data_IF_200531797178
#
_entry.id   IF_200531797178
#
_cell.length_a   1.000
_cell.length_b   1.000
_cell.length_c   1.000
_cell.angle_alpha   90.00
_cell.angle_beta   90.00
_cell.angle_gamma   90.00
#
_symmetry.space_group_name_H-M   'P 1'
#
loop_
_entity.id
_entity.type
_entity.pdbx_description
1 polymer ?
#
# COMPACT_ATOMS: atom_id res chain seq x y z
N UNK A 1 -14.61 4.17 5.24
CA UNK A 1 -12.78 3.13 4.52
C UNK A 1 -12.02 4.08 5.31
N UNK A 2 -11.04 2.78 5.41
CA UNK A 2 -9.70 3.01 6.90
C UNK A 2 -8.49 3.61 6.09
N UNK A 3 -8.07 4.96 6.06
CA UNK A 3 -6.93 5.20 5.78
C UNK A 3 -5.82 5.19 6.54
N UNK A 4 -4.09 5.38 6.12
CA UNK A 4 -3.26 5.55 7.37
C UNK A 4 -3.01 7.21 7.12
N UNK A 5 -2.49 7.94 7.84
CA UNK A 5 -1.69 9.11 7.47
C UNK A 5 -0.29 8.67 8.29
N UNK A 6 0.96 9.36 7.67
CA UNK A 6 2.14 9.27 8.18
C UNK A 6 2.81 10.98 8.48
N UNK A 7 3.64 10.47 10.10
CA UNK A 7 4.20 12.06 10.49
C UNK A 7 5.19 11.29 10.51
N UNK A 8 6.24 12.41 10.14
CA UNK A 8 7.76 11.77 10.53
C UNK A 8 8.20 12.94 12.36
N UNK A 9 8.83 11.78 12.69
CA UNK A 9 9.15 11.85 14.15
C UNK A 9 10.73 12.48 14.42
N UNK A 10 10.94 13.44 14.95
CA UNK A 10 11.95 14.11 14.88
C UNK A 10 12.42 14.22 16.56
N UNK A 11 12.84 13.03 17.11
CA UNK A 11 13.13 12.23 18.59
C UNK A 11 14.74 12.79 18.73
N UNK A 12 14.94 13.78 20.07
CA UNK A 12 16.39 13.24 20.37
C UNK A 12 17.46 12.34 20.18
N UNK A 13 18.08 12.41 20.69
CA UNK A 13 19.01 11.05 21.29
C UNK A 13 18.73 10.11 22.47
N UNK A 14 17.94 11.16 23.23
CA UNK A 14 17.39 10.55 24.80
C UNK A 14 16.18 9.95 24.13
N UNK A 15 15.41 10.69 23.61
CA UNK A 15 14.09 9.80 22.64
C UNK A 15 14.44 8.96 21.92
N UNK A 16 15.41 9.02 21.16
CA UNK A 16 15.52 7.62 20.31
C UNK A 16 16.09 6.48 21.03
N UNK A 17 16.80 6.58 22.17
CA UNK A 17 17.10 5.15 22.75
C UNK A 17 15.83 5.13 23.49
N UNK A 18 14.62 6.06 24.37
CA UNK A 18 13.61 5.32 24.87
C UNK A 18 12.82 4.67 23.57
N UNK A 19 12.53 5.43 22.67
CA UNK A 19 12.15 4.80 21.50
C UNK A 19 12.47 2.87 21.22
N UNK A 20 13.76 3.19 20.65
CA UNK A 20 14.25 2.30 20.28
C UNK A 20 13.87 0.52 21.33
N UNK A 21 14.38 1.26 22.77
CA UNK A 21 13.87 0.43 23.81
C UNK A 21 12.38 0.11 23.79
N UNK A 22 11.02 1.12 24.11
CA UNK A 22 9.56 0.69 23.81
C UNK A 22 9.61 0.11 22.97
N UNK A 23 9.96 -0.24 21.56
CA UNK A 23 10.05 -0.80 20.27
C UNK A 23 9.93 -2.02 20.67
N UNK A 24 11.59 -2.31 21.22
CA UNK A 24 11.75 -3.77 21.40
C UNK A 24 11.33 -4.15 22.44
N UNK A 25 10.91 -3.58 23.76
CA UNK A 25 10.50 -4.42 24.73
C UNK A 25 8.67 -5.07 23.90
N UNK A 26 8.18 -4.03 23.17
CA UNK A 26 6.74 -4.13 22.68
C UNK A 26 7.13 -5.27 21.55
N UNK A 27 7.68 -5.75 21.22
CA UNK A 27 7.66 -7.06 20.14
C UNK A 27 8.62 -8.59 20.98
N UNK A 28 9.22 -7.90 21.45
CA UNK A 28 9.52 -9.39 22.71
C UNK A 28 8.80 -9.71 23.73
N UNK A 29 7.61 -8.71 24.46
CA UNK A 29 6.42 -9.16 25.03
C UNK A 29 5.45 -9.70 24.62
N UNK A 30 5.54 -8.96 23.01
CA UNK A 30 4.21 -9.94 22.01
C UNK A 30 5.00 -11.30 21.27
N UNK A 31 6.39 -11.38 21.03
CA UNK A 31 6.81 -13.02 21.27
C UNK A 31 6.58 -13.95 22.21
N UNK A 32 6.85 -13.21 23.78
CA UNK A 32 6.73 -14.38 24.78
C UNK A 32 5.50 -14.77 25.00
N UNK A 33 4.33 -13.74 24.87
CA UNK A 33 2.71 -14.29 25.06
C UNK A 33 2.69 -15.33 23.77
N UNK A 34 3.02 -15.16 22.65
CA UNK A 34 3.28 -16.47 21.50
C UNK A 34 3.70 -17.88 21.90
N UNK A 35 4.89 -17.25 22.43
CA UNK A 35 5.92 -18.65 22.71
C UNK A 35 4.96 -19.49 23.87
N UNK A 36 4.37 -18.61 24.75
CA UNK A 36 3.57 -19.70 25.92
C UNK A 36 2.72 -20.12 25.10
N UNK A 37 1.73 -18.99 24.60
CA UNK A 37 0.05 -20.09 23.51
C UNK A 37 0.84 -21.11 22.93
N UNK A 38 1.96 -21.11 21.75
CA UNK A 38 2.38 -22.56 21.34
C UNK A 38 2.41 -24.36 22.52
N UNK A 39 3.41 -23.22 23.45
CA UNK A 39 3.94 -24.16 24.52
C UNK A 39 2.33 -24.79 25.34
N UNK A 40 1.17 -24.00 25.60
CA UNK A 40 0.55 -24.67 26.38
C UNK A 40 -1.15 -24.87 25.44
N UNK A 41 -0.68 -24.77 24.07
CA UNK A 41 -2.11 -24.89 23.16
C UNK A 41 -3.15 -23.96 23.35
N UNK A 42 -3.17 -22.76 24.02
CA UNK A 42 -4.28 -21.69 24.58
C UNK A 42 -4.01 -21.24 24.50
N UNK A 43 -4.13 -19.49 24.21
CA UNK A 43 -3.92 -18.29 24.47
C UNK A 43 -4.25 -17.87 26.10
N UNK A 44 -3.01 -17.18 26.59
CA UNK A 44 -3.42 -17.21 28.01
C UNK A 44 -4.78 -16.03 28.77
N UNK A 45 -5.22 -15.93 29.60
CA UNK A 45 -6.00 -14.37 29.65
C UNK A 45 -4.85 -13.50 30.61
N UNK A 46 -4.43 -12.96 30.19
CA UNK A 46 -3.26 -12.00 30.78
C UNK A 46 -3.82 -10.40 30.63
N UNK A 47 -3.86 -9.70 32.20
CA UNK A 47 -3.95 -8.49 31.97
C UNK A 47 -2.84 -7.50 31.84
N UNK A 48 -2.99 -6.21 31.75
CA UNK A 48 -1.96 -4.99 32.35
C UNK A 48 -0.85 -5.22 33.39
N UNK A 49 -1.77 -5.43 34.00
CA UNK A 49 -0.87 -6.01 35.88
C UNK A 49 -0.28 -7.42 36.03
N UNK A 50 -0.62 -8.21 35.15
CA UNK A 50 -0.40 -9.63 35.22
C UNK A 50 1.17 -9.66 34.64
N UNK A 51 0.94 -8.84 33.54
CA UNK A 51 2.44 -8.83 32.23
C UNK A 51 3.55 -7.91 33.39
N UNK A 52 4.94 -8.95 33.22
CA UNK A 52 6.10 -7.94 33.55
C UNK A 52 6.65 -7.36 32.32
N UNK A 53 6.27 -6.27 31.89
CA UNK A 53 7.65 -5.77 30.95
C UNK A 53 7.69 -4.39 31.47
N UNK A 54 8.68 -3.41 31.12
CA UNK A 54 8.95 -2.32 31.44
C UNK A 54 8.41 -0.89 30.25
N UNK A 55 7.24 -1.45 30.10
CA UNK A 55 6.00 -0.81 29.44
C UNK A 55 4.73 0.01 29.97
N UNK A 56 4.32 0.90 29.36
CA UNK A 56 2.74 1.49 29.52
C UNK A 56 1.83 0.69 29.69
N UNK A 57 1.08 0.59 31.02
CA UNK A 57 -0.10 -0.57 31.37
C UNK A 57 -1.42 -0.49 29.55
N UNK A 58 -1.11 0.60 28.72
CA UNK A 58 -1.75 0.98 27.52
C UNK A 58 -0.84 -0.19 26.29
N UNK A 59 0.32 -0.03 26.82
CA UNK A 59 1.31 -0.64 25.25
C UNK A 59 1.22 -2.39 25.94
N UNK A 60 1.27 -2.71 27.09
CA UNK A 60 1.17 -4.29 27.49
C UNK A 60 -0.31 -4.97 27.13
N UNK A 61 -1.32 -4.04 27.58
CA UNK A 61 -2.79 -4.23 26.70
C UNK A 61 -2.77 -4.18 25.45
N UNK A 62 -2.23 -3.65 24.31
CA UNK A 62 -1.97 -3.73 22.95
C UNK A 62 -1.15 -5.00 22.61
N UNK A 63 -0.22 -5.10 23.00
CA UNK A 63 0.74 -6.66 23.13
C UNK A 63 -0.33 -7.38 23.21
N UNK A 64 -1.15 -7.71 24.72
CA UNK A 64 -1.92 -8.98 24.37
C UNK A 64 -3.01 -8.92 23.28
N UNK A 65 -3.16 -8.10 22.82
CA UNK A 65 -4.42 -7.53 21.60
C UNK A 65 -3.98 -8.46 20.25
N UNK A 66 -2.58 -7.92 20.34
CA UNK A 66 -2.25 -8.37 18.91
C UNK A 66 -1.54 -10.06 18.84
N UNK A 67 -0.82 -10.03 20.18
CA UNK A 67 -0.44 -11.59 19.90
C UNK A 67 -1.95 -12.60 19.94
N UNK A 68 -2.93 -12.16 20.44
CA UNK A 68 -3.80 -13.27 20.31
C UNK A 68 -4.78 -13.12 18.43
N UNK A 69 -4.37 -11.67 18.10
CA UNK A 69 -5.15 -11.74 17.15
C UNK A 69 -3.78 -12.61 16.13
N UNK A 70 -2.99 -12.34 16.45
CA UNK A 70 -1.51 -13.34 15.44
C UNK A 70 -1.79 -15.15 15.50
N UNK A 71 -2.05 -15.23 17.17
CA UNK A 71 -2.44 -16.61 17.41
C UNK A 71 -3.47 -17.19 16.42
N UNK A 72 -4.89 -16.07 16.80
CA UNK A 72 -6.10 -16.62 15.68
C UNK A 72 -6.12 -16.01 14.69
N UNK A 73 -5.33 -15.58 13.72
CA UNK A 73 -5.04 -15.52 12.41
C UNK A 73 -4.28 -17.36 11.87
N UNK A 74 -3.33 -17.25 12.74
CA UNK A 74 -2.52 -18.40 12.19
C UNK A 74 -3.08 -19.71 12.63
N UNK A 75 -3.73 -19.69 13.57
CA UNK A 75 -5.15 -21.22 13.82
C UNK A 75 -5.53 -21.26 12.45
N UNK A 76 -6.42 -20.13 12.38
CA UNK A 76 -7.42 -19.98 11.06
C UNK A 76 -6.94 -20.50 9.65
N UNK A 77 -5.57 -19.62 9.55
CA UNK A 77 -4.97 -20.44 8.41
C UNK A 77 -4.00 -21.39 8.29
N UNK A 78 -4.02 -22.13 9.02
CA UNK A 78 -3.04 -23.46 9.64
C UNK A 78 -1.70 -22.84 8.72
N UNK A 79 -1.03 -22.12 9.56
CA UNK A 79 0.25 -21.27 9.00
C UNK A 79 1.21 -21.40 10.25
N UNK A 80 2.50 -21.35 10.04
CA UNK A 80 3.58 -21.29 10.66
C UNK A 80 3.79 -20.08 11.88
N UNK A 81 3.89 -20.02 13.14
CA UNK A 81 3.30 -19.05 14.17
C UNK A 81 4.93 -17.57 13.57
N UNK A 82 4.31 -16.95 13.69
CA UNK A 82 5.13 -15.81 12.95
C UNK A 82 6.60 -15.17 14.36
N UNK A 83 7.75 -15.19 13.94
CA UNK A 83 8.52 -14.19 15.09
C UNK A 83 8.82 -12.87 14.92
N UNK A 84 8.27 -12.19 15.65
CA UNK A 84 8.27 -10.83 15.45
C UNK A 84 9.65 -10.23 15.47
N UNK A 85 10.10 -9.58 14.52
CA UNK A 85 11.33 -9.19 14.24
C UNK A 85 11.77 -7.46 14.25
N UNK A 86 10.72 -6.74 13.39
CA UNK A 86 11.00 -5.55 12.81
C UNK A 86 10.13 -4.56 14.63
N UNK A 87 11.02 -4.05 15.13
CA UNK A 87 10.83 -2.94 16.22
C UNK A 87 9.64 -1.97 15.49
N UNK A 88 8.58 -1.99 16.41
CA UNK A 88 6.79 -1.63 16.24
C UNK A 88 6.23 -1.49 18.04
N UNK A 89 5.89 -0.39 18.01
CA UNK A 89 5.04 0.03 19.19
C UNK A 89 3.75 0.35 18.52
N UNK A 90 2.74 0.02 19.24
CA UNK A 90 1.26 0.53 19.06
C UNK A 90 0.34 1.15 20.18
N UNK A 91 -0.06 2.39 20.23
CA UNK A 91 -0.96 3.08 21.10
C UNK A 91 -2.38 2.79 20.60
N UNK A 92 -3.52 2.53 21.24
CA UNK A 92 -4.49 2.97 21.38
C UNK A 92 -5.26 4.35 20.81
N UNK A 93 -5.91 4.74 20.42
CA UNK A 93 -6.86 6.32 19.49
C UNK A 93 -6.60 7.03 21.43
N UNK A 94 -6.84 7.04 22.44
CA UNK A 94 -7.25 7.24 24.15
C UNK A 94 -5.91 7.68 24.58
N UNK A 95 -4.49 7.31 23.53
CA UNK A 95 -3.53 6.90 24.60
C UNK A 95 -2.56 7.97 24.21
N UNK A 96 -2.90 8.77 22.77
CA UNK A 96 -1.79 9.63 22.51
C UNK A 96 -2.42 10.56 21.58
N UNK A 97 -2.05 12.39 21.42
CA UNK A 97 -2.30 13.28 21.12
C UNK A 97 -1.48 13.68 19.52
N UNK A 98 -2.08 14.26 18.90
CA UNK A 98 -1.22 15.18 17.51
C UNK A 98 -1.75 16.71 17.96
N UNK A 99 -0.45 17.34 17.78
CA UNK A 99 -0.52 18.69 18.13
C UNK A 99 0.80 19.64 17.08
N UNK A 100 0.51 21.07 16.72
CA UNK A 100 1.42 21.62 15.85
C UNK A 100 2.94 21.41 16.43
N UNK A 101 3.75 20.41 15.92
CA UNK A 101 5.42 20.36 15.90
C UNK A 101 5.42 19.21 16.80
N UNK A 102 4.21 18.14 17.73
CA UNK A 102 4.57 17.59 18.12
C UNK A 102 3.44 16.16 18.28
N UNK A 103 4.06 14.98 18.58
CA UNK A 103 3.11 13.68 19.18
C UNK A 103 3.52 13.31 20.45
N UNK A 104 2.42 13.23 21.31
CA UNK A 104 2.75 13.07 22.46
C UNK A 104 1.89 11.76 22.69
N UNK A 105 2.69 10.76 23.63
CA UNK A 105 1.79 9.41 24.16
C UNK A 105 2.74 9.07 24.96
N UNK A 106 2.80 7.71 25.73
CA UNK A 106 2.88 7.39 27.16
C UNK A 106 4.66 6.72 26.47
N UNK A 107 5.43 7.19 27.59
CA UNK A 107 6.21 5.83 27.48
C UNK A 107 6.94 5.98 28.72
N UNK A 108 7.72 4.73 28.88
CA UNK A 108 8.44 3.95 30.43
C UNK A 108 9.82 5.07 30.75
N UNK A 109 9.43 6.22 31.35
CA UNK A 109 10.74 7.12 31.74
C UNK A 109 11.18 6.48 33.65
N UNK A 110 11.92 6.32 34.05
CA UNK A 110 12.12 6.43 35.42
C UNK A 110 11.10 5.25 35.94
N UNK A 111 11.06 4.23 35.53
CA UNK A 111 10.42 3.73 36.31
C UNK A 111 8.81 4.18 36.10
N UNK A 112 8.13 5.03 35.80
CA UNK A 112 7.05 5.71 35.72
C UNK A 112 6.49 5.91 34.17
N UNK A 113 5.25 5.82 34.02
CA UNK A 113 4.64 5.86 32.85
C UNK A 113 4.47 7.39 32.87
N UNK A 114 5.20 8.44 31.96
CA UNK A 114 4.84 9.46 32.02
C UNK A 114 4.62 9.96 29.97
N UNK A 115 3.75 10.91 30.14
CA UNK A 115 3.61 11.38 28.48
C UNK A 115 4.09 12.38 28.06
N UNK A 116 5.18 11.56 27.13
CA UNK A 116 6.55 12.30 26.45
C UNK A 116 5.59 12.86 25.13
N UNK A 117 6.04 14.21 24.66
CA UNK A 117 5.59 15.10 23.58
C UNK A 117 7.02 14.74 22.61
N UNK A 118 7.27 14.38 21.76
CA UNK A 118 8.13 13.89 20.86
C UNK A 118 7.89 15.17 19.41
N UNK A 119 9.19 15.49 19.42
CA UNK A 119 9.07 17.04 18.10
C UNK A 119 8.94 16.08 16.73
N UNK A 120 7.88 16.82 15.97
CA UNK A 120 7.18 15.92 14.28
C UNK A 120 7.19 16.89 13.60
N UNK A 121 7.35 16.26 12.29
CA UNK A 121 6.75 17.15 11.42
C UNK A 121 5.42 17.08 10.92
N UNK A 122 4.68 17.76 11.36
CA UNK A 122 2.58 17.22 11.28
C UNK A 122 2.55 18.59 10.53
N UNK A 123 2.11 17.80 9.11
CA UNK A 123 1.72 19.26 8.05
C UNK A 123 0.35 19.51 8.51
N UNK A 124 -0.04 20.50 7.90
CA UNK A 124 -1.53 21.10 8.56
C UNK A 124 -3.03 20.14 8.15
N UNK A 125 -2.70 19.32 6.92
CA UNK A 125 -3.82 18.29 6.70
C UNK A 125 -3.97 17.29 7.88
N UNK A 126 -2.92 17.21 8.56
CA UNK A 126 -2.86 15.92 9.24
C UNK A 126 -3.48 16.62 10.73
N UNK A 127 -3.57 17.81 10.85
CA UNK A 127 -4.44 18.69 11.63
C UNK A 127 -6.15 18.76 11.49
N UNK A 128 -6.34 19.05 9.98
CA UNK A 128 -7.06 19.17 9.87
C UNK A 128 -7.76 17.84 9.81
N UNK A 129 -7.30 16.80 9.65
CA UNK A 129 -7.95 15.31 9.81
C UNK A 129 -8.15 14.93 10.89
N UNK A 130 -7.23 15.43 12.34
CA UNK A 130 -6.93 15.10 13.43
C UNK A 130 -8.14 15.84 14.43
N UNK A 131 -8.97 16.67 13.90
CA UNK A 131 -10.10 17.87 14.12
C UNK A 131 -10.98 17.36 13.59
N UNK A 132 -11.24 16.54 12.64
CA UNK A 132 -12.40 16.08 11.86
C UNK A 132 -12.79 14.53 11.97
N UNK A 133 -12.13 14.04 12.07
CA UNK A 133 -12.17 12.58 11.51
C UNK A 133 -11.82 11.95 13.16
N UNK A 134 -12.53 10.36 13.21
CA UNK A 134 -12.16 9.49 14.52
C UNK A 134 -10.56 9.09 13.91
N UNK A 135 -9.90 9.11 14.95
CA UNK A 135 -8.75 8.75 14.60
C UNK A 135 -8.67 7.02 15.64
N UNK A 136 -7.70 6.39 14.71
CA UNK A 136 -7.51 4.84 15.33
C UNK A 136 -6.51 4.52 16.19
N UNK A 137 -5.46 3.34 15.83
CA UNK A 137 -4.56 3.14 16.75
C UNK A 137 -2.98 4.05 15.96
N UNK A 138 -2.47 4.61 16.71
CA UNK A 138 -1.04 5.09 16.24
C UNK A 138 0.02 4.05 16.23
N UNK A 139 0.69 3.74 15.70
CA UNK A 139 2.01 2.77 15.26
C UNK A 139 3.41 3.66 14.72
N UNK A 140 4.06 3.07 16.19
CA UNK A 140 5.60 4.17 15.78
C UNK A 140 6.49 2.53 15.20
N UNK A 141 6.90 3.05 13.76
CA UNK A 141 7.97 2.21 12.95
C UNK A 141 9.63 2.75 12.79
N UNK A 142 9.98 2.18 12.62
CA UNK A 142 11.63 2.34 12.66
C UNK A 142 12.15 2.46 11.13
N UNK A 143 12.18 2.96 9.90
CA UNK A 143 12.75 2.95 9.21
C UNK A 143 14.37 3.65 8.39
N UNK A 144 15.27 3.07 8.57
CA UNK A 144 16.44 3.18 8.66
C UNK A 144 16.89 4.31 10.08
N UNK A 145 17.39 5.50 9.99
CA UNK A 145 17.52 6.44 11.34
C UNK A 145 15.91 7.51 11.39
N UNK A 146 14.85 7.01 10.85
CA UNK A 146 13.70 7.68 10.43
C UNK A 146 12.65 7.15 11.62
N UNK A 147 11.88 7.59 12.52
CA UNK A 147 11.00 7.11 13.20
C UNK A 147 9.36 7.77 12.92
N UNK A 148 8.76 6.81 11.84
CA UNK A 148 7.33 7.46 11.61
C UNK A 148 6.27 7.05 12.14
N UNK A 149 5.26 8.34 12.69
CA UNK A 149 4.03 7.43 13.30
C UNK A 149 3.02 7.42 12.01
N UNK A 150 2.80 6.43 12.08
CA UNK A 150 1.64 5.70 11.46
C UNK A 150 -0.01 5.62 11.89
N UNK A 151 -0.94 6.78 11.43
CA UNK A 151 -2.37 6.59 12.69
C UNK A 151 -3.42 6.02 11.26
N UNK A 152 -3.80 5.31 11.95
CA UNK A 152 -5.31 5.09 10.93
C UNK A 152 -6.63 6.09 11.33
N UNK A 153 -7.42 6.81 10.50
CA UNK A 153 -8.97 7.18 10.72
C UNK A 153 -9.53 6.55 9.71
N UNK A 154 -10.95 6.72 10.02
CA UNK A 154 -11.51 6.38 9.51
C UNK A 154 -12.12 7.80 8.74
N UNK A 155 -12.93 7.16 7.41
CA UNK A 155 -13.48 8.90 6.38
C UNK A 155 -14.51 8.05 5.58
N UNK A 156 -15.29 9.05 5.73
CA UNK A 156 -16.86 8.36 5.46
C UNK A 156 -16.46 8.38 3.83
N UNK A 157 -16.78 6.87 2.68
CA UNK A 157 -17.27 7.45 1.49
C UNK A 157 -17.83 8.03 0.80
N UNK A 158 -17.30 8.58 -0.03
CA UNK A 158 -18.49 9.55 -0.72
C UNK A 158 -19.66 8.51 -0.97
N UNK A 159 -20.73 9.32 -1.24
CA UNK A 159 -22.29 8.42 -1.56
C UNK A 159 -21.90 8.16 -3.09
N UNK A 160 -22.00 6.59 -3.45
CA UNK A 160 -21.70 6.48 -4.76
C UNK A 160 -22.88 7.19 -5.78
N UNK A 161 -22.02 7.37 -7.05
CA UNK A 161 -22.90 8.27 -7.95
C UNK A 161 -23.80 7.22 -8.86
N UNK A 162 -24.83 7.52 -8.59
CA UNK A 162 -26.02 6.87 -9.25
C UNK A 162 -26.30 7.11 -10.80
N UNK A 163 -25.56 8.22 -11.42
CA UNK A 163 -25.65 8.59 -12.61
C UNK A 163 -24.65 8.85 -13.07
N UNK A 164 -24.09 9.22 -14.50
CA UNK A 164 -22.85 9.54 -15.35
C UNK A 164 -22.37 8.51 -16.20
N UNK A 165 -20.82 8.95 -16.43
CA UNK A 165 -20.26 7.92 -17.32
C UNK A 165 -19.50 6.96 -16.47
N UNK A 166 -18.54 6.10 -17.87
CA UNK A 166 -18.11 5.12 -17.31
C UNK A 166 -16.85 4.88 -17.99
N UNK A 167 -15.56 4.50 -16.78
CA UNK A 167 -14.29 4.60 -17.87
C UNK A 167 -13.75 3.40 -17.85
N UNK A 168 -13.37 2.59 -18.77
CA UNK A 168 -12.61 1.61 -19.07
C UNK A 168 -10.66 1.73 -19.05
N UNK A 169 -10.10 1.01 -18.27
CA UNK A 169 -8.49 1.23 -17.63
C UNK A 169 -7.95 0.05 -18.03
N UNK A 170 -7.19 -0.32 -19.04
CA UNK A 170 -6.20 -0.94 -19.45
C UNK A 170 -5.18 -0.64 -18.37
N UNK A 171 -4.43 -1.54 -17.64
CA UNK A 171 -3.52 -1.86 -17.07
C UNK A 171 -2.03 -2.14 -17.57
N UNK A 172 -1.01 -2.11 -18.24
CA UNK A 172 0.07 -2.04 -18.92
C UNK A 172 1.54 -1.93 -18.35
N UNK A 173 2.38 -2.82 -18.97
CA UNK A 173 3.73 -2.41 -18.39
C UNK A 173 4.40 -1.69 -19.15
N UNK A 174 4.13 -1.45 -20.84
CA UNK A 174 4.58 -0.20 -21.75
C UNK A 174 4.22 1.25 -21.55
N UNK A 175 3.07 1.09 -21.55
CA UNK A 175 1.89 1.96 -21.07
C UNK A 175 1.52 1.96 -19.60
N UNK A 176 1.81 2.28 -18.20
CA UNK A 176 1.31 2.23 -17.18
C UNK A 176 -0.18 1.96 -16.97
N UNK A 177 -1.02 2.92 -17.83
CA UNK A 177 -2.35 2.73 -17.74
C UNK A 177 -2.74 3.37 -18.94
N UNK A 178 -4.22 2.78 -19.66
CA UNK A 178 -5.07 3.62 -20.93
C UNK A 178 -5.88 3.96 -20.41
N UNK A 179 -6.62 5.14 -20.30
CA UNK A 179 -8.24 5.26 -19.78
C UNK A 179 -8.84 5.73 -21.43
N UNK A 180 -10.31 4.91 -21.17
CA UNK A 180 -11.35 5.78 -22.15
C UNK A 180 -12.52 5.51 -21.78
N UNK A 181 -13.32 6.54 -22.02
CA UNK A 181 -14.81 7.09 -21.38
C UNK A 181 -15.67 6.80 -22.45
N UNK A 182 -16.89 6.20 -22.14
CA UNK A 182 -17.52 5.93 -22.93
C UNK A 182 -18.30 7.34 -23.83
N UNK A 183 -17.71 8.26 -23.59
CA UNK A 183 -17.85 9.56 -24.76
C UNK A 183 -16.60 9.98 -25.28
N UNK A 184 -16.15 8.74 -25.84
CA UNK A 184 -15.05 8.46 -26.31
C UNK A 184 -13.58 9.52 -26.18
N UNK A 185 -13.35 9.92 -25.10
CA UNK A 185 -12.18 10.41 -24.69
C UNK A 185 -10.83 9.28 -24.66
N UNK A 186 -10.01 9.49 -24.43
CA UNK A 186 -8.94 8.89 -24.67
C UNK A 186 -7.56 9.01 -23.83
N UNK A 187 -6.99 8.75 -22.98
CA UNK A 187 -5.86 9.14 -22.26
C UNK A 187 -4.73 8.14 -21.62
N UNK A 188 -3.22 8.53 -22.33
CA UNK A 188 -2.55 7.04 -21.70
C UNK A 188 -1.71 7.91 -20.49
N UNK A 189 -1.57 7.39 -19.92
CA UNK A 189 -0.80 7.74 -18.12
C UNK A 189 0.59 6.78 -17.67
N UNK A 190 1.72 7.75 -17.46
CA UNK A 190 2.81 7.03 -16.99
C UNK A 190 3.76 6.95 -18.34
N UNK A 191 4.99 6.44 -18.16
CA UNK A 191 5.75 6.21 -19.00
C UNK A 191 6.60 4.81 -18.27
N UNK A 192 6.26 3.37 -18.80
CA UNK A 192 6.86 2.32 -18.80
C UNK A 192 7.98 2.19 -19.12
N UNK A 193 8.88 2.95 -20.33
CA UNK A 193 9.96 2.79 -20.27
C UNK A 193 10.75 3.38 -19.67
N UNK A 194 10.77 4.54 -18.93
CA UNK A 194 11.47 5.23 -17.49
C UNK A 194 11.02 4.45 -16.40
N UNK A 195 10.57 3.33 -16.43
CA UNK A 195 9.99 2.86 -15.15
C UNK A 195 11.01 2.04 -15.47
N UNK A 196 11.01 1.22 -16.49
CA UNK A 196 12.31 -0.10 -17.19
C UNK A 196 13.92 0.89 -16.50
N UNK A 197 13.83 1.83 -17.27
CA UNK A 197 14.98 2.45 -16.95
C UNK A 197 15.65 2.21 -15.74
N UNK A 198 14.66 2.89 -14.84
CA UNK A 198 14.99 3.21 -13.47
C UNK A 198 15.33 2.29 -12.67
N UNK A 199 14.75 0.74 -12.78
CA UNK A 199 14.85 -0.56 -12.51
C UNK A 199 15.94 -0.97 -13.18
N UNK A 200 16.59 -0.93 -14.21
CA UNK A 200 17.46 -1.17 -14.31
C UNK A 200 18.75 -0.80 -13.88
N UNK A 201 18.91 0.67 -13.42
CA UNK A 201 19.35 1.43 -13.02
C UNK A 201 20.40 0.70 -11.95
N UNK A 202 18.78 0.51 -10.62
CA UNK A 202 19.31 0.00 -9.43
C UNK A 202 19.18 -1.24 -9.57
N UNK A 203 19.37 -2.04 -10.25
CA UNK A 203 19.76 -3.85 -10.56
C UNK A 203 20.90 -3.74 -10.69
N UNK A 204 21.79 -2.53 -11.87
CA UNK A 204 23.16 -2.79 -12.16
C UNK A 204 24.05 -2.46 -10.88
N UNK A 205 23.60 -1.09 -10.22
CA UNK A 205 24.18 -0.77 -8.91
C UNK A 205 24.14 -1.60 -8.14
N UNK A 206 22.76 -2.26 -7.57
CA UNK A 206 22.98 -3.34 -6.86
C UNK A 206 23.97 -4.34 -7.05
N UNK A 207 23.72 -4.87 -8.41
CA UNK A 207 25.18 -5.78 -8.69
C UNK A 207 26.43 -5.76 -8.49
N UNK A 208 26.82 -3.82 -9.11
CA UNK A 208 27.76 -3.55 -9.09
C UNK A 208 28.51 -3.11 -7.32
N UNK A 209 27.65 -3.11 -6.22
CA UNK A 209 27.84 -3.02 -4.79
C UNK A 209 27.98 -4.14 -4.26
N UNK A 210 27.48 -5.54 -4.70
CA UNK A 210 27.48 -6.93 -4.26
C UNK A 210 28.69 -7.37 -4.82
N UNK A 211 28.96 -6.75 -6.18
CA UNK A 211 30.70 -7.73 -6.70
C UNK A 211 31.50 -7.24 -5.56
N UNK A 212 31.85 -5.86 -5.12
CA UNK A 212 32.55 -4.98 -3.93
C UNK A 212 32.03 -5.28 -2.85
N UNK A 213 31.40 -6.33 -2.60
CA UNK A 213 30.99 -6.79 -1.35
C UNK A 213 30.98 -5.86 -0.04
N UNK A 214 29.88 -4.75 -0.84
CA UNK A 214 29.69 -3.42 -0.19
C UNK A 214 28.21 -3.66 0.46
N UNK A 215 27.61 -4.77 1.35
CA UNK A 215 26.11 -4.86 1.50
C UNK A 215 25.46 -4.10 2.71
N UNK A 216 26.23 -3.13 3.05
CA UNK A 216 25.78 -2.48 4.00
C UNK A 216 25.17 -0.90 3.07
N UNK A 217 25.72 -0.39 1.95
CA UNK A 217 25.52 0.08 0.62
C UNK A 217 24.00 -0.33 0.11
N UNK A 218 24.17 -1.16 -0.41
CA UNK A 218 22.79 -2.10 -0.55
C UNK A 218 21.69 -2.09 0.05
N UNK A 219 21.53 -2.05 1.45
CA UNK A 219 20.96 -2.42 2.26
C UNK A 219 20.70 -0.42 2.54
N UNK A 220 21.21 0.23 2.12
CA UNK A 220 20.77 1.91 2.47
C UNK A 220 19.97 2.09 0.80
N UNK A 221 20.32 1.42 -0.36
CA UNK A 221 19.61 2.01 -1.32
C UNK A 221 18.38 1.21 -1.44
N UNK A 222 18.06 0.09 -0.93
CA UNK A 222 17.15 -0.95 -1.16
C UNK A 222 15.64 -0.11 -1.31
N UNK A 223 15.30 0.81 -0.38
CA UNK A 223 13.92 1.20 -0.18
C UNK A 223 13.59 2.46 -1.55
N UNK A 224 14.86 2.98 -1.89
CA UNK A 224 14.82 4.52 -3.64
C UNK A 224 13.94 3.57 -4.38
N UNK A 225 14.23 2.86 -5.17
CA UNK A 225 13.51 2.44 -6.23
C UNK A 225 11.66 1.79 -6.29
N UNK A 226 11.62 1.26 -4.70
CA UNK A 226 10.28 0.70 -3.89
C UNK A 226 9.21 2.42 -3.92
N UNK A 227 10.50 3.11 -3.71
CA UNK A 227 9.52 4.69 -3.31
C UNK A 227 9.16 5.25 -4.13
N UNK A 228 10.09 5.11 -5.75
CA UNK A 228 9.91 5.87 -6.81
C UNK A 228 9.21 5.43 -7.22
N UNK A 229 9.00 3.98 -7.39
CA UNK A 229 7.79 3.37 -8.18
C UNK A 229 5.99 3.34 -7.65
N UNK A 230 6.41 3.68 -6.13
CA UNK A 230 4.91 3.89 -5.58
C UNK A 230 4.45 5.31 -5.81
N UNK A 231 5.59 6.27 -5.59
CA UNK A 231 5.39 7.48 -6.03
C UNK A 231 4.75 7.84 -7.51
N UNK A 232 5.38 7.05 -8.55
CA UNK A 232 4.54 6.99 -9.74
C UNK A 232 3.29 6.43 -9.76
N UNK A 233 2.98 5.34 -9.52
CA UNK A 233 1.59 4.79 -8.94
C UNK A 233 0.84 5.55 -8.34
N UNK A 234 1.23 6.38 -7.09
CA UNK A 234 0.26 7.30 -6.42
C UNK A 234 -0.25 8.62 -7.31
N UNK A 235 0.85 8.98 -8.00
CA UNK A 235 0.68 10.07 -9.51
C UNK A 235 -0.38 10.19 -10.40
N UNK A 236 0.37 8.44 -10.89
CA UNK A 236 -1.02 7.91 -12.15
C UNK A 236 -2.05 7.68 -11.64
N UNK A 237 -2.37 7.02 -10.63
CA UNK A 237 -3.60 6.81 -9.71
C UNK A 237 -4.50 8.05 -9.54
N UNK A 238 -3.98 8.66 -9.35
CA UNK A 238 -4.50 10.28 -8.84
C UNK A 238 -4.80 10.78 -10.09
N UNK A 239 -4.42 10.87 -11.20
CA UNK A 239 -4.06 11.67 -12.70
C UNK A 239 -5.80 10.99 -12.85
N UNK A 240 -5.46 9.54 -13.04
CA UNK A 240 -7.13 8.38 -13.72
C UNK A 240 -7.95 9.32 -12.75
N UNK A 241 -7.96 9.12 -11.37
CA UNK A 241 -9.05 9.82 -10.39
C UNK A 241 -9.86 11.12 -10.97
N UNK A 242 -8.69 11.90 -10.75
CA UNK A 242 -8.95 13.34 -11.16
C UNK A 242 -9.84 13.25 -12.44
N UNK A 243 -9.23 12.77 -13.89
CA UNK A 243 -9.94 12.84 -15.04
C UNK A 243 -11.02 11.92 -15.15
N UNK A 244 -11.36 11.11 -13.89
CA UNK A 244 -12.96 10.31 -13.81
C UNK A 244 -14.27 11.30 -13.26
N UNK A 245 -13.28 12.32 -12.39
CA UNK A 245 -14.03 13.17 -11.95
C UNK A 245 -14.39 14.53 -12.84
N UNK A 246 -13.84 14.63 -13.59
CA UNK A 246 -13.48 16.08 -15.00
C UNK A 246 -14.85 15.41 -15.31
N UNK A 247 -14.55 14.20 -15.96
CA UNK A 247 -15.88 13.65 -17.01
C UNK A 247 -16.95 13.05 -16.51
N UNK A 248 -17.56 13.47 -15.40
CA UNK A 248 -18.34 12.85 -14.50
C UNK A 248 -18.59 11.15 -14.53
N UNK A 249 -17.46 10.94 -14.40
CA UNK A 249 -17.37 9.11 -14.31
C UNK A 249 -18.13 8.73 -13.14
N UNK A 250 -19.32 7.48 -13.17
CA UNK A 250 -19.87 7.17 -11.42
C UNK A 250 -19.13 5.55 -11.57
N UNK A 251 -18.21 4.82 -12.94
CA UNK A 251 -17.66 3.98 -12.44
C UNK A 251 -16.85 3.61 -13.58
N UNK A 252 -15.76 3.04 -12.63
CA UNK A 252 -14.43 2.41 -13.27
C UNK A 252 -14.29 1.10 -13.31
N UNK A 253 -14.17 0.84 -14.59
CA UNK A 253 -13.75 -0.51 -14.98
C UNK A 253 -12.15 -0.77 -15.28
N UNK A 254 -11.75 -1.88 -14.08
CA UNK A 254 -10.41 -2.63 -14.41
C UNK A 254 -10.20 -3.74 -14.79
N UNK A 255 -9.18 -4.72 -15.41
CA UNK A 255 -8.89 -5.80 -15.85
C UNK A 255 -8.94 -6.70 -14.13
N UNK A 256 -9.56 -8.02 -14.09
CA UNK A 256 -9.06 -8.52 -12.80
C UNK A 256 -7.55 -9.42 -13.32
N UNK A 257 -6.75 -8.85 -12.73
CA UNK A 257 -5.22 -9.28 -13.26
C UNK A 257 -4.57 -10.53 -11.53
N UNK A 258 -5.84 -10.33 -10.73
CA UNK A 258 -5.35 -11.51 -9.78
C UNK A 258 -4.99 -13.02 -10.60
N UNK A 259 -3.99 -13.90 -9.96
CA UNK A 259 -3.16 -15.02 -10.69
C UNK A 259 -2.36 -14.76 -12.11
N UNK A 260 -2.57 -13.50 -12.88
CA UNK A 260 -1.65 -13.27 -13.63
C UNK A 260 0.08 -13.90 -14.09
N UNK A 261 0.48 -13.96 -12.84
CA UNK A 261 1.75 -14.50 -12.65
C UNK A 261 2.06 -16.02 -12.55
N UNK A 262 0.79 -16.33 -12.01
CA UNK A 262 1.11 -17.93 -12.20
C UNK A 262 0.52 -18.23 -13.70
N UNK A 263 -0.73 -18.03 -14.16
CA UNK A 263 -1.22 -18.26 -15.64
C UNK A 263 -0.30 -17.96 -16.43
N UNK A 264 0.52 -16.95 -16.81
CA UNK A 264 1.36 -16.44 -17.89
C UNK A 264 2.74 -16.92 -18.16
N UNK A 265 2.33 -18.00 -19.25
CA UNK A 265 3.65 -18.66 -19.66
C UNK A 265 4.43 -17.45 -20.69
N UNK A 266 6.18 -16.98 -20.53
CA UNK A 266 6.09 -15.92 -20.86
C UNK A 266 8.10 -16.57 -21.02
N UNK A 267 8.77 -15.73 -21.90
CA UNK A 267 10.60 -15.95 -22.08
C UNK A 267 10.81 -15.06 -20.49
N UNK A 268 11.78 -15.83 -20.02
CA UNK A 268 12.85 -15.77 -18.60
C UNK A 268 12.67 -14.01 -18.24
N UNK A 269 13.01 -13.45 -19.83
CA UNK A 269 12.94 -11.52 -19.76
C UNK A 269 11.94 -11.17 -19.06
N UNK A 270 10.40 -11.27 -20.22
CA UNK A 270 9.57 -11.18 -19.80
C UNK A 270 8.89 -11.41 -18.54
N UNK A 271 8.99 -12.59 -18.16
CA UNK A 271 9.14 -13.10 -16.74
C UNK A 271 9.23 -12.01 -15.64
N UNK A 272 10.76 -11.85 -15.64
CA UNK A 272 11.14 -10.47 -14.61
C UNK A 272 9.98 -9.17 -15.46
N UNK A 273 9.96 -8.85 -16.03
CA UNK A 273 9.04 -7.88 -16.40
C UNK A 273 7.68 -7.67 -15.80
N UNK A 274 7.17 -8.93 -15.71
CA UNK A 274 5.72 -9.36 -15.10
C UNK A 274 5.73 -9.16 -14.06
N UNK A 275 6.59 -10.31 -13.15
CA UNK A 275 7.33 -9.91 -11.27
C UNK A 275 6.90 -8.89 -10.80
N UNK A 276 7.93 -8.17 -11.65
CA UNK A 276 8.15 -6.31 -11.05
C UNK A 276 7.08 -5.92 -11.18
N UNK A 277 6.16 -5.94 -12.08
CA UNK A 277 4.92 -5.24 -12.38
C UNK A 277 4.20 -4.62 -11.10
N UNK A 278 3.47 -3.38 -10.82
CA UNK A 278 2.85 -3.17 -9.90
C UNK A 278 1.21 -3.13 -9.67
N UNK A 279 0.91 -4.02 -10.83
CA UNK A 279 -0.36 -3.78 -11.53
C UNK A 279 -1.44 -3.81 -10.42
N UNK A 280 -1.02 -4.51 -9.52
CA UNK A 280 -1.90 -5.17 -7.90
C UNK A 280 -1.92 -3.48 -6.53
N UNK A 281 -0.72 -2.77 -6.97
CA UNK A 281 -1.21 -1.44 -6.54
C UNK A 281 -1.24 -0.70 -6.76
N UNK A 282 -1.48 -0.53 -8.43
CA UNK A 282 -1.87 0.70 -9.22
C UNK A 282 -3.36 0.72 -9.26
N UNK A 283 -3.81 -0.70 -9.38
CA UNK A 283 -5.78 -0.95 -8.85
C UNK A 283 -5.86 -0.51 -7.88
N UNK A 284 -5.32 -1.02 -6.70
CA UNK A 284 -6.05 -0.34 -5.07
C UNK A 284 -5.49 1.00 -4.87
N UNK A 285 -4.79 1.45 -5.46
CA UNK A 285 -4.63 3.02 -5.40
C UNK A 285 -5.64 4.10 -6.43
N UNK A 286 -6.14 3.11 -6.79
CA UNK A 286 -7.35 3.54 -8.32
C UNK A 286 -8.36 3.42 -7.12
N UNK A 287 -9.01 2.35 -6.68
CA UNK A 287 -9.82 1.77 -6.34
C UNK A 287 -9.97 2.40 -4.89
N UNK A 288 -9.08 3.08 -3.96
CA UNK A 288 -9.51 3.51 -2.56
C UNK A 288 -9.77 5.14 -2.66
N UNK A 289 -9.04 5.73 -4.27
CA UNK A 289 -8.75 7.20 -4.35
C UNK A 289 -10.53 7.24 -5.18
N UNK A 290 -10.73 6.44 -5.80
CA UNK A 290 -12.21 6.46 -6.57
C UNK A 290 -13.21 6.03 -5.51
N UNK A 291 -13.60 5.67 -4.77
CA UNK A 291 -14.16 5.47 -3.27
C UNK A 291 -14.10 6.65 -2.80
N UNK A 292 -13.03 7.09 -2.18
CA UNK A 292 -13.24 8.67 -1.86
C UNK A 292 -13.74 9.80 -2.48
N UNK A 293 -14.20 9.69 -3.74
CA UNK A 293 -14.72 10.22 -4.80
C UNK A 293 -15.79 9.71 -5.12
N UNK A 294 -16.71 9.08 -4.98
CA UNK A 294 -17.66 8.12 -4.78
C UNK A 294 -17.67 7.91 -6.07
N UNK A 295 -16.52 6.84 -6.67
CA UNK A 295 -17.08 6.56 -7.90
C UNK A 295 -16.54 4.92 -7.84
N UNK A 296 -17.38 4.06 -8.42
CA UNK A 296 -17.28 2.61 -8.35
C UNK A 296 -16.34 2.16 -8.92
N UNK A 297 -15.79 1.29 -8.69
CA UNK A 297 -14.55 0.50 -8.99
C UNK A 297 -15.22 -1.14 -9.48
N UNK A 298 -15.11 -1.21 -10.68
CA UNK A 298 -15.81 -2.87 -10.62
C UNK A 298 -14.44 -3.94 -11.24
N UNK A 299 -14.44 -4.91 -11.58
CA UNK A 299 -13.13 -5.07 -11.97
C UNK A 299 -13.52 -6.52 -12.55
N UNK A 300 -13.36 -6.37 -14.12
CA UNK A 300 -13.84 -7.35 -15.50
C UNK A 300 -12.74 -8.66 -15.63
N UNK A 301 -13.54 -9.53 -16.53
CA UNK A 301 -12.82 -10.38 -16.94
C UNK A 301 -11.42 -10.14 -17.98
N UNK A 302 -10.36 -10.20 -17.36
CA UNK A 302 -8.82 -9.57 -18.58
C UNK A 302 -9.05 -10.90 -20.31
N UNK A 303 -10.07 -11.73 -20.16
CA UNK A 303 -9.77 -12.44 -21.30
C UNK A 303 -10.23 -11.94 -22.60
N UNK A 304 -9.26 -12.07 -23.42
CA UNK A 304 -9.52 -11.54 -24.79
C UNK A 304 -9.69 -9.91 -24.80
N UNK A 305 -9.66 -9.02 -24.10
CA UNK A 305 -9.53 -7.74 -23.86
C UNK A 305 -8.74 -6.88 -24.84
N UNK A 306 -7.22 -7.22 -25.34
CA UNK A 306 -6.65 -6.69 -26.10
C UNK A 306 -6.84 -7.70 -27.63
N UNK A 307 -7.12 -8.34 -28.29
CA UNK A 307 -8.12 -9.17 -29.31
C UNK A 307 -8.69 -8.91 -29.97
N UNK A 308 -10.38 -8.59 -28.80
CA UNK A 308 -11.69 -8.43 -29.69
C UNK A 308 -11.33 -7.07 -30.22
N UNK A 309 -12.00 -7.23 -31.84
CA UNK A 309 -12.21 -5.89 -32.18
C UNK A 309 -13.85 -5.41 -31.94
N UNK A 310 -13.94 -4.17 -31.63
CA UNK A 310 -15.26 -3.53 -30.92
C UNK A 310 -16.22 -3.02 -32.04
N UNK A 311 -15.61 -3.45 -33.28
CA UNK A 311 -16.45 -2.93 -34.51
C UNK A 311 -17.58 -4.47 -35.24
N UNK A 312 -16.40 -5.93 -35.19
CA UNK A 312 -16.90 -6.83 -35.81
C UNK A 312 -17.09 -7.98 -34.54
N UNK A 313 -16.49 -7.91 -33.72
CA UNK A 313 -16.45 -8.58 -32.54
C UNK A 313 -15.56 -10.42 -33.24
N UNK A 314 -14.95 -9.81 -33.93
CA UNK A 314 -13.66 -10.93 -34.60
C UNK A 314 -12.43 -10.84 -33.56
N UNK A 315 -11.90 -12.21 -32.77
CA UNK A 315 -10.60 -12.11 -32.72
C UNK A 315 -9.15 -11.90 -33.53
N UNK A 316 -8.46 -10.67 -33.31
CA UNK A 316 -7.35 -10.88 -33.98
C UNK A 316 -6.27 -9.86 -33.10
N UNK A 317 -4.81 -11.11 -33.59
CA UNK A 317 -3.86 -10.57 -32.92
C UNK A 317 -3.02 -9.30 -33.17
N UNK A 318 -2.69 -8.77 -32.66
CA UNK A 318 -1.63 -7.78 -32.80
C UNK A 318 0.07 -7.78 -32.59
N UNK A 319 0.72 -8.23 -33.56
CA UNK A 319 2.33 -8.25 -33.45
C UNK A 319 2.47 -7.00 -32.77
N UNK A 320 2.20 -5.88 -32.99
CA UNK A 320 3.04 -4.47 -31.88
C UNK A 320 1.63 -4.16 -31.41
N UNK A 321 2.13 -2.49 -31.25
CA UNK A 321 1.32 -1.68 -30.95
C UNK A 321 -0.24 -1.08 -31.60
N UNK A 322 0.04 -1.87 -32.90
CA UNK A 322 -1.18 -1.11 -33.84
C UNK A 322 -1.78 -2.50 -34.37
N UNK A 323 -3.45 -2.21 -33.67
CA UNK A 323 -4.25 -3.29 -33.92
C UNK A 323 -4.87 -2.88 -35.18
N UNK A 324 -4.86 -3.48 -36.26
CA UNK A 324 -5.68 -3.53 -37.32
C UNK A 324 -6.63 -4.60 -38.04
N UNK A 325 -7.70 -4.69 -37.97
CA UNK A 325 -8.50 -5.93 -38.20
C UNK A 325 -9.18 -5.90 -39.68
N UNK A 326 -9.48 -7.07 -40.10
CA UNK A 326 -10.11 -7.39 -41.41
C UNK A 326 -11.08 -6.92 -41.53
N UNK A 327 -12.17 -6.16 -40.68
CA UNK A 327 -13.28 -5.23 -41.17
C UNK A 327 -12.79 -3.32 -41.17
N UNK A 328 -11.53 -3.18 -40.70
CA UNK A 328 -10.51 -2.07 -41.37
C UNK A 328 -10.75 -1.09 -39.95
N UNK A 329 -11.00 -1.72 -38.69
CA UNK A 329 -10.98 -1.10 -37.51
C UNK A 329 -9.30 -0.75 -37.54
N UNK A 330 -8.87 0.18 -36.62
CA UNK A 330 -7.65 0.26 -36.50
C UNK A 330 -7.70 1.01 -35.27
N UNK A 331 -6.72 1.01 -34.50
CA UNK A 331 -6.53 1.76 -33.44
C UNK A 331 -4.60 0.70 -32.24
N UNK A 332 -4.46 2.00 -31.22
CA UNK A 332 -3.40 1.83 -30.94
C UNK A 332 -3.70 0.46 -29.71
N UNK A 333 -3.53 -0.57 -29.80
CA UNK A 333 -3.51 -1.88 -28.82
C UNK A 333 -3.78 -1.81 -27.37
N UNK A 334 -3.08 -0.55 -26.45
CA UNK A 334 -3.76 -0.65 -25.40
C UNK A 334 -4.80 0.27 -25.30
N UNK A 335 -5.64 1.54 -26.34
CA UNK A 335 -6.45 1.78 -26.05
C UNK A 335 -7.39 0.57 -26.72
N UNK A 336 -7.62 -0.33 -27.38
CA UNK A 336 -8.33 -1.13 -27.76
C UNK A 336 -8.55 -1.88 -26.00
N UNK A 337 -7.60 -2.69 -25.84
CA UNK A 337 -7.60 -3.28 -24.01
C UNK A 337 -8.66 -2.20 -23.56
N UNK A 338 -8.43 -1.12 -23.09
CA UNK A 338 -9.08 -0.03 -22.16
C UNK A 338 -11.04 0.04 -23.13
N UNK A 339 -10.77 0.14 -24.53
CA UNK A 339 -12.57 0.04 -24.78
C UNK A 339 -12.69 -1.13 -24.52
N UNK A 340 -12.26 -2.28 -24.52
CA UNK A 340 -13.26 -3.85 -24.56
C UNK A 340 -13.27 -4.06 -22.97
N UNK A 341 -12.47 -3.52 -21.97
CA UNK A 341 -12.69 -3.62 -20.95
C UNK A 341 -14.33 -2.13 -20.57
N UNK A 342 -14.25 -0.81 -21.30
CA UNK A 342 -15.56 -0.20 -21.26
C UNK A 342 -16.53 -1.07 -21.63
N UNK A 343 -16.46 -1.49 -22.62
CA UNK A 343 -17.74 -2.37 -22.70
C UNK A 343 -18.14 -3.92 -22.26
N UNK A 344 -17.55 -4.33 -21.59
CA UNK A 344 -17.25 -5.26 -20.63
C UNK A 344 -18.22 -5.35 -19.20
#
# INVERSE_FOLDING_TARGET
MKITMQIKLQPTKEETVLLDFTMQEYISLVNDILDYAIASDIMPKLTSKTMIAPLPSALKAQCYMDAKSIYGNTLKHKSRMPVLKKPVAIWNNQNYTIDDGYVAFPLFVNNKTTKTKISAVVPQRVLDIAATHKLGTLRITKKGNKYIAQIAYETAESAAKTSGNVMGVDLGIKCPAVAVTNNGKTKFYGNGRQNKQKRRKFAAKRKRLGKAKKLKAIKKSHNKEQRWMADQDHKISRAIVNDAIANDVKTIKLEELSGIRQSARTSRKNNHSLHSWSFYRLAKFIEYKAGLAGIEVVYVNPAYTSQICPCCGKRNHANDRNYVCSCGYHTHRDRLGAVNILTA
#
